data_IF_440335526624
#
_entry.id   IF_440335526624
#
_cell.length_a   1.000
_cell.length_b   1.000
_cell.length_c   1.000
_cell.angle_alpha   90.00
_cell.angle_beta   90.00
_cell.angle_gamma   90.00
#
_symmetry.space_group_name_H-M   'P 1'
#
loop_
_entity.id
_entity.type
_entity.pdbx_description
1 polymer ?
#
# COMPACT_ATOMS: atom_id res chain seq x y z
N UNK A 1 -9.86 20.29 40.93
CA UNK A 1 -9.89 18.85 40.62
C UNK A 1 -11.07 19.00 39.51
N UNK A 2 -10.55 19.22 38.32
CA UNK A 2 -11.79 18.53 37.07
C UNK A 2 -12.19 16.98 37.07
N UNK A 3 -13.44 16.85 37.41
CA UNK A 3 -13.62 15.27 37.21
C UNK A 3 -13.96 14.98 35.53
N UNK A 4 -12.97 14.82 35.16
CA UNK A 4 -12.61 14.49 33.90
C UNK A 4 -13.55 13.06 33.55
N UNK A 5 -14.55 13.69 32.67
CA UNK A 5 -15.40 12.75 32.36
C UNK A 5 -14.95 11.38 31.79
N UNK A 6 -14.89 10.24 32.58
CA UNK A 6 -14.65 9.18 32.31
C UNK A 6 -15.10 8.58 31.04
N UNK A 7 -15.12 8.19 29.63
CA UNK A 7 -15.52 7.62 28.89
C UNK A 7 -16.03 6.42 29.52
N UNK A 8 -16.77 5.89 28.74
CA UNK A 8 -17.81 4.62 28.79
C UNK A 8 -16.67 3.69 28.43
N UNK A 9 -16.35 2.12 28.88
CA UNK A 9 -15.10 1.16 28.40
C UNK A 9 -15.78 1.11 27.66
N UNK A 10 -16.60 1.21 26.70
CA UNK A 10 -17.35 0.53 25.37
C UNK A 10 -16.65 1.69 24.39
N UNK A 11 -16.55 2.75 24.62
CA UNK A 11 -16.31 3.99 23.83
C UNK A 11 -15.04 3.46 23.93
N UNK A 12 -14.05 3.67 24.88
CA UNK A 12 -12.63 3.42 25.03
C UNK A 12 -12.07 2.56 24.23
N UNK A 13 -12.49 1.26 24.03
CA UNK A 13 -12.47 -0.01 23.70
C UNK A 13 -12.43 0.11 22.13
N UNK A 14 -13.64 0.97 21.75
CA UNK A 14 -13.66 1.61 20.21
C UNK A 14 -12.55 2.65 19.93
N UNK A 15 -12.07 3.44 20.46
CA UNK A 15 -11.66 4.73 20.34
C UNK A 15 -10.07 3.73 19.82
N UNK A 16 -9.60 2.81 21.07
CA UNK A 16 -8.35 1.82 20.60
C UNK A 16 -8.32 1.49 19.05
N UNK A 17 -9.07 0.43 19.07
CA UNK A 17 -9.65 -0.39 17.81
C UNK A 17 -9.41 0.70 16.31
N UNK A 18 -10.31 1.80 16.64
CA UNK A 18 -10.14 2.94 15.96
C UNK A 18 -8.44 3.25 15.03
N UNK A 19 -7.92 3.47 16.63
CA UNK A 19 -6.36 3.53 16.23
C UNK A 19 -5.54 3.01 15.95
N UNK A 20 -6.25 1.56 15.93
CA UNK A 20 -5.12 0.20 15.44
C UNK A 20 -5.46 0.23 13.71
N UNK A 21 -6.91 0.42 13.24
CA UNK A 21 -7.38 0.53 11.96
C UNK A 21 -6.49 1.48 11.10
N UNK A 22 -6.46 2.34 11.64
CA UNK A 22 -5.36 3.69 11.37
C UNK A 22 -4.49 3.45 11.22
N UNK A 23 -3.72 2.84 11.70
CA UNK A 23 -2.03 2.50 12.00
C UNK A 23 -2.02 1.17 10.74
N UNK A 24 -2.79 0.29 10.76
CA UNK A 24 -2.58 -0.37 10.06
C UNK A 24 -3.31 -0.12 8.44
N UNK A 25 -4.16 0.96 8.47
CA UNK A 25 -4.49 1.73 6.97
C UNK A 25 -2.49 2.15 6.88
N UNK A 26 -2.27 2.88 7.22
CA UNK A 26 -1.40 3.57 7.13
C UNK A 26 -0.24 2.97 6.69
N UNK A 27 0.45 1.87 7.17
CA UNK A 27 1.30 0.14 6.43
C UNK A 27 0.67 -0.41 5.44
N UNK A 28 -0.70 -0.64 5.09
CA UNK A 28 -0.68 -0.69 3.78
C UNK A 28 -0.72 0.36 2.50
N UNK A 29 -0.88 1.72 3.25
CA UNK A 29 -0.68 2.66 2.25
C UNK A 29 0.95 2.86 1.72
N UNK A 30 1.73 2.81 2.71
CA UNK A 30 2.95 2.68 2.43
C UNK A 30 3.63 1.44 1.30
N UNK A 31 3.31 0.21 1.94
CA UNK A 31 3.54 -0.73 0.92
C UNK A 31 3.12 -0.86 -0.03
N UNK A 32 1.54 -0.25 -0.67
CA UNK A 32 1.14 0.07 -1.83
C UNK A 32 2.16 0.86 -2.30
N UNK A 33 2.73 2.30 -1.65
CA UNK A 33 3.38 3.23 -2.61
C UNK A 33 4.59 2.51 -2.78
N UNK A 34 5.15 1.63 -1.98
CA UNK A 34 6.58 1.41 -2.29
C UNK A 34 6.46 0.00 -3.75
N UNK A 35 5.33 -0.33 -3.90
CA UNK A 35 5.11 -1.55 -5.03
C UNK A 35 5.35 -0.58 -6.48
N UNK A 36 3.62 0.50 -6.09
CA UNK A 36 3.69 1.65 -7.45
C UNK A 36 5.03 2.63 -7.60
N UNK A 37 6.15 2.49 -6.87
CA UNK A 37 7.21 3.00 -7.54
C UNK A 37 7.90 1.73 -7.93
N UNK A 38 8.51 0.76 -7.53
CA UNK A 38 8.72 -0.04 -8.53
C UNK A 38 7.92 -0.65 -9.79
N UNK A 39 6.95 -0.82 -9.68
CA UNK A 39 6.17 -0.71 -10.87
C UNK A 39 6.72 0.14 -11.63
N UNK A 40 6.36 1.52 -11.29
CA UNK A 40 7.08 2.60 -12.38
C UNK A 40 8.59 2.59 -12.91
N UNK A 41 9.29 1.96 -12.17
CA UNK A 41 10.90 1.40 -12.95
C UNK A 41 10.49 0.63 -13.55
N UNK A 42 10.50 -0.68 -13.62
CA UNK A 42 9.64 -1.83 -14.45
C UNK A 42 9.13 -1.13 -15.84
N UNK A 43 8.23 -0.24 -15.81
CA UNK A 43 7.59 -0.12 -16.77
C UNK A 43 8.71 1.08 -17.48
N UNK A 44 9.32 2.11 -17.34
CA UNK A 44 10.29 2.47 -17.71
C UNK A 44 11.81 1.78 -18.57
N UNK A 45 11.58 0.50 -17.13
CA UNK A 45 13.13 -0.09 -18.11
C UNK A 45 12.30 -0.82 -19.60
N UNK A 46 11.09 -1.17 -19.40
CA UNK A 46 10.67 -1.61 -20.42
C UNK A 46 10.43 -1.05 -21.98
N UNK A 47 9.56 0.42 -21.21
CA UNK A 47 10.07 1.59 -22.71
C UNK A 47 10.98 1.71 -22.97
N UNK A 48 12.62 1.26 -22.31
CA UNK A 48 13.14 1.90 -22.93
C UNK A 48 14.39 0.75 -23.89
N UNK A 49 13.87 -0.82 -23.38
CA UNK A 49 14.20 -1.96 -23.77
C UNK A 49 13.82 -1.84 -25.19
N UNK A 50 12.41 -1.55 -25.44
CA UNK A 50 11.36 -1.28 -26.82
C UNK A 50 12.09 -0.45 -27.80
N UNK A 51 12.63 0.75 -27.16
CA UNK A 51 13.86 1.71 -27.95
C UNK A 51 14.86 1.40 -28.38
N UNK A 52 15.20 0.16 -27.84
CA UNK A 52 16.66 -0.32 -27.95
C UNK A 52 16.60 -1.12 -29.22
N UNK A 53 17.78 -0.60 -30.25
CA UNK A 53 18.17 -1.95 -31.01
C UNK A 53 18.09 -3.14 -30.76
N UNK A 54 17.55 -4.14 -32.13
CA UNK A 54 17.60 -5.60 -31.49
C UNK A 54 19.41 -5.94 -31.41
N UNK A 55 20.36 -5.09 -32.05
CA UNK A 55 21.36 -5.66 -32.20
C UNK A 55 22.33 -4.98 -30.72
N UNK A 56 21.84 -4.37 -29.41
CA UNK A 56 22.34 -3.71 -28.65
C UNK A 56 22.60 -4.69 -27.65
N UNK A 57 23.77 -4.58 -26.41
CA UNK A 57 24.18 -4.93 -25.88
C UNK A 57 23.60 -4.65 -24.75
N UNK A 58 22.46 -5.54 -24.13
CA UNK A 58 22.21 -5.26 -22.30
C UNK A 58 23.13 -6.08 -21.58
N UNK A 59 22.95 -5.05 -20.32
CA UNK A 59 23.59 -5.94 -18.94
C UNK A 59 22.58 -5.55 -17.94
N UNK A 60 22.41 -6.75 -17.03
CA UNK A 60 21.63 -6.46 -15.87
C UNK A 60 22.78 -6.87 -14.35
N UNK A 61 21.84 -5.96 -14.05
CA UNK A 61 23.10 -6.01 -12.38
C UNK A 61 22.38 -7.08 -11.49
N UNK A 62 23.40 -7.85 -11.14
CA UNK A 62 22.90 -8.61 -9.79
C UNK A 62 24.04 -8.40 -8.78
N UNK A 63 23.53 -7.78 -7.87
CA UNK A 63 24.18 -7.45 -6.56
C UNK A 63 25.86 -6.23 -7.35
N UNK A 64 26.76 -6.57 -7.19
CA UNK A 64 27.90 -6.05 -7.77
C UNK A 64 28.28 -6.14 -9.00
N UNK A 65 27.96 -7.34 -9.62
CA UNK A 65 28.04 -7.62 -10.89
C UNK A 65 27.56 -7.15 -11.68
N UNK A 66 27.85 -7.00 -13.04
CA UNK A 66 26.94 -6.79 -14.59
C UNK A 66 27.00 -8.03 -15.48
N UNK A 67 25.81 -8.55 -15.84
CA UNK A 67 25.91 -9.79 -16.76
C UNK A 67 25.15 -9.68 -17.87
N UNK A 68 26.00 -9.29 -18.68
CA UNK A 68 25.71 -9.31 -20.44
C UNK A 68 23.98 -10.57 -20.74
N UNK A 69 23.18 -10.36 -21.21
CA UNK A 69 22.03 -10.62 -21.32
C UNK A 69 21.27 -10.19 -22.26
N UNK A 70 20.30 -11.07 -22.90
CA UNK A 70 19.58 -11.02 -24.31
C UNK A 70 18.14 -9.95 -23.79
N UNK A 71 18.19 -9.18 -24.73
CA UNK A 71 17.03 -8.68 -25.22
C UNK A 71 15.58 -8.82 -24.21
N UNK A 72 15.31 -10.21 -25.09
CA UNK A 72 14.07 -11.10 -25.45
C UNK A 72 14.09 -11.44 -23.43
N UNK A 73 15.06 -12.07 -23.44
CA UNK A 73 15.03 -12.89 -21.26
C UNK A 73 14.57 -11.68 -20.44
N UNK A 74 15.34 -10.48 -20.97
CA UNK A 74 15.35 -9.34 -19.81
C UNK A 74 13.94 -8.63 -19.72
N UNK A 75 13.33 -8.70 -21.65
CA UNK A 75 12.11 -8.34 -21.47
C UNK A 75 11.15 -9.20 -20.59
N UNK A 76 10.94 -10.17 -20.79
CA UNK A 76 10.19 -11.62 -19.71
C UNK A 76 10.26 -11.52 -18.55
N UNK A 77 11.74 -11.31 -17.77
CA UNK A 77 11.68 -11.43 -16.77
C UNK A 77 11.11 -9.76 -15.83
N UNK A 78 11.20 -8.64 -16.69
CA UNK A 78 10.64 -7.65 -16.23
C UNK A 78 8.92 -7.36 -16.83
N UNK A 79 8.09 -8.22 -17.85
CA UNK A 79 7.22 -8.42 -17.39
C UNK A 79 6.30 -9.39 -16.47
N UNK A 80 7.29 -10.30 -16.17
CA UNK A 80 6.46 -11.19 -15.30
C UNK A 80 6.53 -10.20 -13.73
N UNK A 81 7.72 -9.88 -13.21
CA UNK A 81 8.05 -8.69 -12.75
C UNK A 81 6.51 -7.59 -12.52
N UNK A 82 6.58 -7.27 -13.51
CA UNK A 82 4.97 -6.36 -13.59
C UNK A 82 4.22 -6.47 -13.51
N UNK A 83 3.87 -8.21 -13.72
CA UNK A 83 2.54 -9.05 -13.73
C UNK A 83 2.48 -8.84 -12.13
N UNK A 84 3.45 -9.50 -11.44
CA UNK A 84 3.70 -9.26 -9.65
C UNK A 84 3.22 -8.41 -8.82
N UNK A 85 4.06 -7.15 -9.50
CA UNK A 85 4.10 -6.06 -8.52
C UNK A 85 2.12 -5.50 -8.90
N UNK A 86 1.32 -5.69 -10.37
CA UNK A 86 0.37 -5.25 -10.13
C UNK A 86 -0.57 -6.45 -9.92
N UNK A 87 -0.55 -7.52 -9.15
CA UNK A 87 -1.12 -8.51 -8.20
C UNK A 87 -1.09 -7.99 -6.96
N UNK A 88 -0.05 -7.67 -7.04
CA UNK A 88 0.59 -7.38 -5.04
C UNK A 88 -0.62 -5.39 -5.38
N UNK A 89 -0.40 -4.54 -6.11
CA UNK A 89 -1.00 -3.51 -5.92
C UNK A 89 -2.72 -3.82 -5.95
N UNK A 90 -3.29 -4.20 -6.55
CA UNK A 90 -4.90 -5.54 -6.38
C UNK A 90 -4.91 -5.56 -5.00
N UNK A 91 -4.56 -6.27 -4.80
CA UNK A 91 -4.43 -7.49 -3.14
C UNK A 91 -4.54 -6.13 -1.82
N UNK A 92 -3.52 -4.87 -2.40
CA UNK A 92 -3.69 -4.08 -1.30
C UNK A 92 -4.48 -3.38 -1.45
N UNK A 93 -4.67 -2.29 -2.17
CA UNK A 93 -5.73 -2.44 -3.21
C UNK A 93 -7.08 -2.31 -2.24
N UNK A 94 -7.78 -3.97 -2.51
CA UNK A 94 -8.60 -3.95 -1.46
C UNK A 94 -8.35 -4.20 -0.18
N UNK A 95 -7.45 -4.47 0.47
CA UNK A 95 -7.10 -4.31 2.00
C UNK A 95 -7.57 -2.75 2.27
N UNK A 96 -6.78 -1.86 1.65
CA UNK A 96 -6.51 -0.03 2.09
C UNK A 96 -8.71 -0.15 2.03
N UNK A 97 -9.38 -0.40 0.99
CA UNK A 97 -11.02 -0.32 0.84
C UNK A 97 -11.70 -0.93 1.73
N UNK A 98 -11.30 -2.01 2.12
CA UNK A 98 -11.77 -2.91 3.65
C UNK A 98 -11.55 -2.07 5.12
N UNK A 99 -10.23 -1.46 5.34
CA UNK A 99 -10.31 -0.95 6.27
C UNK A 99 -10.60 0.41 6.16
N UNK A 100 -10.79 1.31 5.13
CA UNK A 100 -11.39 2.12 4.96
C UNK A 100 -12.74 2.16 5.44
N UNK A 101 -13.19 1.17 5.32
CA UNK A 101 -14.85 1.09 5.50
C UNK A 101 -15.19 0.83 6.71
N UNK A 102 -14.75 0.00 7.29
CA UNK A 102 -14.21 -0.53 8.75
C UNK A 102 -14.32 1.16 9.64
N UNK A 103 -13.05 1.92 9.65
CA UNK A 103 -12.73 2.91 9.97
C UNK A 103 -13.95 4.12 10.09
N UNK A 104 -14.55 3.86 8.72
CA UNK A 104 -16.05 4.65 8.29
C UNK A 104 -17.36 4.39 9.25
N UNK A 105 -17.26 2.97 9.68
CA UNK A 105 -18.17 2.17 10.17
C UNK A 105 -18.04 2.42 12.06
N UNK A 106 -16.75 2.31 12.09
CA UNK A 106 -16.22 2.92 13.31
C UNK A 106 -16.21 4.49 13.89
N UNK A 107 -16.42 5.08 13.20
CA UNK A 107 -16.19 6.50 13.74
C UNK A 107 -17.71 7.05 13.64
N UNK A 108 -18.46 6.04 12.50
CA UNK A 108 -20.20 6.91 13.11
C UNK A 108 -20.70 5.93 14.16
N UNK A 109 -20.34 5.07 14.74
CA UNK A 109 -20.62 4.30 15.73
C UNK A 109 -20.03 5.47 16.92
N UNK A 110 -18.76 5.55 16.72
CA UNK A 110 -18.21 6.11 17.49
C UNK A 110 -18.91 7.65 18.21
N UNK A 111 -19.57 8.72 16.70
CA UNK A 111 -20.13 9.46 16.78
C UNK A 111 -21.87 9.87 17.64
N UNK A 112 -22.38 8.29 17.38
CA UNK A 112 -23.27 7.98 17.85
C UNK A 112 -23.49 7.87 19.50
N UNK A 113 -22.49 7.32 19.76
CA UNK A 113 -21.84 7.22 21.39
C UNK A 113 -21.73 8.07 22.20
N UNK A 114 -21.50 9.08 21.66
CA UNK A 114 -20.68 10.35 22.25
C UNK A 114 -21.37 11.78 21.90
N UNK A 115 -22.97 11.47 20.94
CA UNK A 115 -23.52 12.86 20.74
C UNK A 115 -24.11 12.21 22.33
N UNK A 116 -25.00 11.58 22.97
CA UNK A 116 -25.37 11.97 23.96
C UNK A 116 -24.79 12.13 25.68
N UNK A 117 -23.16 12.73 25.30
CA UNK A 117 -21.96 12.74 25.83
C UNK A 117 -22.35 13.87 26.06
N UNK A 118 -22.18 14.81 24.83
CA UNK A 118 -21.91 16.35 24.68
C UNK A 118 -22.67 17.12 24.81
N UNK A 119 -24.46 16.62 24.88
CA UNK A 119 -25.66 17.27 25.48
C UNK A 119 -26.13 17.50 27.05
N UNK A 120 -24.97 17.26 27.72
CA UNK A 120 -24.83 17.31 29.17
C UNK A 120 -23.82 18.16 29.73
#
# INVERSE_FOLDING_TARGET
MSAGIKLPPAVQERLLRLQQLQQALQNILAQKQQVELELLEVDKALEELEKTSDDGVIYKSVGSLLIKTEKSKITEELNERKELANMRISVLGKQEERLRSQIKELNERLQRDLRPLSSQ
#
